data_IF_574903782870
#
_entry.id   IF_574903782870
#
_cell.length_a   1.000
_cell.length_b   1.000
_cell.length_c   1.000
_cell.angle_alpha   90.00
_cell.angle_beta   90.00
_cell.angle_gamma   90.00
#
_symmetry.space_group_name_H-M   'P 1'
#
loop_
_entity.id
_entity.type
_entity.pdbx_description
1 polymer ?
#
# COMPACT_ATOMS: atom_id res chain seq x y z
N UNK A 1 15.67 -0.82 18.80
CA UNK A 1 14.48 -0.70 19.57
C UNK A 1 13.86 -0.12 18.47
N UNK A 2 12.60 -0.56 18.48
CA UNK A 2 11.36 -0.18 17.68
C UNK A 2 11.70 1.15 17.41
N UNK A 3 10.86 1.42 16.50
CA UNK A 3 10.52 2.98 16.30
C UNK A 3 9.01 2.88 16.25
N UNK A 4 8.91 3.29 16.83
CA UNK A 4 6.97 3.64 16.59
C UNK A 4 6.47 4.70 15.31
N UNK A 5 5.18 4.59 15.02
CA UNK A 5 5.10 5.02 13.61
C UNK A 5 4.87 6.46 14.36
N UNK A 6 5.81 7.29 13.75
CA UNK A 6 5.73 8.92 13.88
C UNK A 6 5.67 9.62 12.70
N UNK A 7 4.81 10.60 13.28
CA UNK A 7 4.43 11.28 11.61
C UNK A 7 3.70 10.38 10.60
N UNK A 8 3.05 9.45 10.79
CA UNK A 8 2.36 8.87 10.34
C UNK A 8 0.77 9.42 9.80
N UNK A 9 0.76 10.72 11.20
CA UNK A 9 -0.77 10.80 10.74
C UNK A 9 -0.46 12.13 9.51
N UNK A 10 0.37 12.75 9.17
CA UNK A 10 0.96 13.95 8.45
C UNK A 10 0.65 12.93 6.94
N UNK A 11 0.91 11.95 7.02
CA UNK A 11 1.27 11.00 5.72
C UNK A 11 0.14 10.75 5.09
N UNK A 12 -0.81 9.97 5.87
CA UNK A 12 -2.02 9.81 5.71
C UNK A 12 -3.13 10.64 5.28
N UNK A 13 -2.99 11.29 6.33
CA UNK A 13 -3.85 12.66 6.26
C UNK A 13 -5.71 12.04 6.79
N UNK A 14 -5.86 11.19 6.74
CA UNK A 14 -6.75 10.61 7.36
C UNK A 14 -7.15 9.81 8.49
N UNK A 15 -7.86 8.83 8.69
CA UNK A 15 -8.21 8.03 9.29
C UNK A 15 -7.40 6.80 9.48
N UNK A 16 -6.51 6.53 8.86
CA UNK A 16 -5.36 5.50 8.82
C UNK A 16 -3.92 5.69 9.74
N UNK A 17 -3.40 4.72 9.72
CA UNK A 17 -1.98 4.98 10.46
C UNK A 17 -1.36 3.43 10.44
N UNK A 18 -0.22 3.49 10.12
CA UNK A 18 0.64 2.48 10.23
C UNK A 18 1.84 2.51 11.11
N UNK A 19 2.50 1.11 11.08
CA UNK A 19 3.55 1.14 11.94
C UNK A 19 4.14 -0.29 11.59
N UNK A 20 5.86 0.12 11.19
CA UNK A 20 6.61 -0.85 10.88
C UNK A 20 7.00 -1.48 11.73
N UNK A 21 7.20 -2.85 11.69
CA UNK A 21 7.35 -3.96 12.84
C UNK A 21 8.43 -4.87 12.03
N UNK A 22 9.36 -5.15 12.89
CA UNK A 22 10.63 -5.60 13.08
C UNK A 22 10.56 -7.22 12.57
N UNK A 23 11.32 -7.36 11.50
CA UNK A 23 11.10 -8.98 11.21
C UNK A 23 12.33 -8.85 10.95
N UNK A 24 12.99 -10.72 10.87
CA UNK A 24 14.47 -11.08 10.97
C UNK A 24 14.90 -11.13 9.17
N UNK A 25 13.54 -11.32 8.41
CA UNK A 25 14.40 -11.57 6.97
C UNK A 25 13.48 -10.64 6.21
N UNK A 26 12.40 -9.76 6.94
CA UNK A 26 11.52 -9.26 5.83
C UNK A 26 11.51 -7.83 6.77
N UNK A 27 10.66 -7.18 5.98
CA UNK A 27 9.74 -5.91 6.78
C UNK A 27 8.09 -6.11 6.81
N UNK A 28 8.11 -5.46 7.86
CA UNK A 28 6.28 -5.76 8.05
C UNK A 28 5.81 -4.54 8.57
N UNK A 29 4.28 -4.44 8.41
CA UNK A 29 3.79 -3.23 8.95
C UNK A 29 2.44 -2.94 9.44
N UNK A 30 1.58 -2.09 9.47
CA UNK A 30 1.06 -2.54 10.29
C UNK A 30 -0.22 -1.55 10.23
N UNK A 31 -1.25 -1.71 9.35
CA UNK A 31 -2.70 -0.18 8.58
C UNK A 31 -3.58 -0.84 9.28
N UNK A 32 -3.93 0.18 9.66
CA UNK A 32 -5.72 0.41 9.96
C UNK A 32 -6.36 1.23 9.51
N UNK A 33 -7.57 1.12 9.30
CA UNK A 33 -8.49 2.12 8.88
C UNK A 33 -9.32 2.39 8.95
N UNK A 34 -10.66 3.01 9.03
CA UNK A 34 -12.21 2.45 9.42
C UNK A 34 -12.89 1.69 8.37
N UNK A 35 -12.52 1.36 7.01
CA UNK A 35 -13.27 0.53 5.84
C UNK A 35 -12.19 -0.01 5.16
N UNK A 36 -12.59 -1.19 4.45
CA UNK A 36 -12.01 -1.21 3.76
C UNK A 36 -10.37 -0.03 2.84
N UNK A 37 -12.06 0.45 2.24
CA UNK A 37 -11.41 1.62 1.08
C UNK A 37 -10.11 2.10 2.00
N UNK A 38 -10.29 2.74 2.52
CA UNK A 38 -9.18 3.51 3.60
C UNK A 38 -8.24 2.54 3.66
N UNK A 39 -8.48 1.17 4.24
CA UNK A 39 -6.79 0.07 4.49
C UNK A 39 -6.67 -0.06 3.24
N UNK A 40 -7.40 0.00 2.23
CA UNK A 40 -6.24 -0.50 1.16
C UNK A 40 -5.51 0.92 0.52
N UNK A 41 -6.32 1.71 0.35
CA UNK A 41 -4.76 3.44 0.66
C UNK A 41 -4.37 3.34 1.73
N UNK A 42 -4.92 3.14 2.65
CA UNK A 42 -3.66 3.16 3.33
C UNK A 42 -2.09 2.22 3.51
N UNK A 43 -2.60 0.75 2.58
CA UNK A 43 -1.67 -0.22 2.61
C UNK A 43 -0.91 0.32 1.74
N UNK A 44 -1.51 1.38 0.79
CA UNK A 44 -0.54 1.67 -0.64
C UNK A 44 0.29 3.01 -0.27
N UNK A 45 -0.23 3.56 0.56
CA UNK A 45 -0.09 5.09 0.68
C UNK A 45 1.95 4.27 2.03
N UNK A 46 1.72 3.40 2.78
CA UNK A 46 2.67 2.67 3.87
C UNK A 46 3.50 1.74 3.36
N UNK A 47 2.98 1.47 1.97
CA UNK A 47 4.30 0.77 1.29
C UNK A 47 5.16 1.47 0.51
N UNK A 48 4.18 2.47 0.48
CA UNK A 48 5.75 3.65 -0.83
C UNK A 48 6.71 4.17 0.41
N UNK A 49 5.91 4.25 1.48
CA UNK A 49 6.92 5.01 2.17
C UNK A 49 8.06 4.12 3.36
N UNK A 50 7.96 3.12 2.60
CA UNK A 50 8.97 1.80 3.03
C UNK A 50 9.68 1.68 2.01
N UNK A 51 8.80 2.29 0.91
CA UNK A 51 10.07 1.87 -0.36
C UNK A 51 10.92 3.11 -0.52
N UNK A 52 10.85 4.05 -0.82
CA UNK A 52 11.67 5.23 -0.44
C UNK A 52 11.40 5.39 -2.40
N UNK A 53 10.65 5.53 -2.84
CA UNK A 53 10.46 5.78 -4.14
C UNK A 53 10.22 7.41 -4.27
N UNK A 54 10.74 8.07 -5.03
CA UNK A 54 10.36 9.52 -5.06
C UNK A 54 9.91 9.97 -6.51
N UNK A 55 9.32 10.61 -6.70
CA UNK A 55 8.81 10.98 -8.08
C UNK A 55 9.29 12.44 -8.15
N UNK A 56 9.77 12.22 -9.70
CA UNK A 56 9.75 13.86 -9.85
C UNK A 56 9.79 14.86 -10.16
N UNK A 57 10.00 16.01 -11.06
CA UNK A 57 8.72 17.51 -10.85
C UNK A 57 8.10 17.27 -12.17
N UNK A 58 8.52 15.97 -12.95
CA UNK A 58 7.63 15.60 -14.65
C UNK A 58 6.51 15.25 -14.66
N UNK A 59 5.45 15.97 -15.75
CA UNK A 59 4.15 15.58 -15.92
C UNK A 59 3.93 14.08 -15.05
N UNK A 60 2.81 14.40 -14.47
CA UNK A 60 1.97 13.20 -13.76
C UNK A 60 1.36 12.37 -14.86
N UNK A 61 0.63 11.51 -14.38
CA UNK A 61 0.08 10.53 -15.56
C UNK A 61 -1.04 9.87 -14.53
N UNK A 62 -2.27 9.59 -14.80
CA UNK A 62 -2.86 8.80 -14.54
C UNK A 62 -3.12 7.63 -14.51
N UNK A 63 -3.26 6.41 -14.14
CA UNK A 63 -3.55 4.91 -14.03
C UNK A 63 -4.43 4.38 -13.70
N UNK A 64 -5.37 3.33 -14.77
CA UNK A 64 -6.18 2.64 -13.97
C UNK A 64 -6.56 1.22 -13.63
N UNK A 65 -6.23 0.88 -11.97
CA UNK A 65 -5.83 -0.48 -11.94
C UNK A 65 -6.89 -0.92 -11.17
N UNK A 66 -7.08 -3.05 -12.21
CA UNK A 66 -8.40 -3.23 -11.71
C UNK A 66 -7.91 -4.57 -10.82
N UNK A 67 -8.61 -4.95 -9.87
CA UNK A 67 -7.95 -5.95 -8.82
C UNK A 67 -9.14 -7.18 -8.10
N UNK A 68 -8.64 -7.93 -8.73
CA UNK A 68 -9.68 -9.20 -8.01
C UNK A 68 -9.28 -9.94 -6.97
N UNK A 69 -9.64 -10.64 -6.38
CA UNK A 69 -8.97 -11.78 -4.84
C UNK A 69 -10.36 -12.56 -4.36
N UNK A 70 -10.21 -13.88 -3.77
CA UNK A 70 -11.25 -14.32 -3.26
C UNK A 70 -11.85 -13.57 -1.85
N UNK A 71 -11.07 -13.22 -1.55
CA UNK A 71 -11.56 -12.45 -0.27
C UNK A 71 -10.83 -11.31 0.15
N UNK A 72 -11.23 -10.53 1.03
CA UNK A 72 -10.29 -9.16 1.38
C UNK A 72 -8.76 -9.61 1.68
N UNK A 73 -8.13 -10.42 2.42
CA UNK A 73 -6.58 -10.61 2.55
C UNK A 73 -6.35 -10.83 0.82
N UNK A 74 -6.95 -11.48 -0.20
CA UNK A 74 -6.34 -11.73 -1.05
C UNK A 74 -6.30 -10.56 -2.01
N UNK A 75 -7.35 -9.50 -1.89
CA UNK A 75 -7.55 -8.54 -2.47
C UNK A 75 -6.63 -7.39 -2.13
N UNK A 76 -6.50 -7.33 -1.14
CA UNK A 76 -5.09 -6.60 -0.37
C UNK A 76 -3.93 -7.10 -0.78
N UNK A 77 -3.49 -8.25 -0.87
CA UNK A 77 -2.05 -8.60 -1.11
C UNK A 77 -2.42 -8.19 -2.96
N UNK A 78 -3.32 -8.58 -3.66
CA UNK A 78 -3.05 -8.21 -5.00
C UNK A 78 -3.22 -6.93 -5.31
N UNK A 79 -3.56 -6.00 -5.16
CA UNK A 79 -3.91 -4.27 -4.76
C UNK A 79 -2.50 -3.96 -4.69
N UNK A 80 -1.73 -4.61 -3.52
CA UNK A 80 -0.35 -3.52 -3.87
C UNK A 80 0.40 -4.39 -4.60
N UNK A 81 0.49 -5.57 -4.70
CA UNK A 81 1.41 -6.36 -5.98
C UNK A 81 1.08 -5.53 -7.19
N UNK A 82 -0.21 -5.00 -7.37
CA UNK A 82 -0.55 -4.08 -8.94
C UNK A 82 0.44 -2.83 -8.85
N UNK A 83 -0.14 -2.36 -7.42
CA UNK A 83 0.69 -0.85 -7.52
C UNK A 83 2.14 -1.11 -7.25
N UNK A 84 2.92 -2.12 -6.69
CA UNK A 84 4.70 -2.49 -7.22
C UNK A 84 4.63 -2.80 -8.46
N UNK A 85 3.70 -3.29 -9.04
CA UNK A 85 4.08 -3.78 -10.46
C UNK A 85 4.13 -2.28 -11.63
N UNK A 86 3.20 -1.64 -11.94
CA UNK A 86 3.07 -0.16 -12.18
C UNK A 86 3.95 0.14 -11.81
N UNK A 87 4.98 0.41 -10.68
CA UNK A 87 6.54 1.10 -10.58
C UNK A 87 7.40 0.72 -10.61
N UNK A 88 7.54 -0.45 -11.06
CA UNK A 88 8.79 -1.24 -11.05
C UNK A 88 8.60 -1.45 -12.70
N UNK A 89 7.33 -2.19 -13.56
CA UNK A 89 7.45 -2.40 -15.15
C UNK A 89 7.39 -1.37 -15.48
N UNK A 90 7.15 0.23 -15.03
CA UNK A 90 6.81 1.16 -16.16
C UNK A 90 7.51 2.96 -15.69
N UNK A 91 8.96 2.18 -14.43
CA UNK A 91 10.23 3.10 -13.98
C UNK A 91 8.90 4.65 -13.07
N UNK A 92 7.87 3.80 -12.33
CA UNK A 92 6.90 5.46 -12.12
C UNK A 92 6.93 5.43 -10.60
N UNK A 93 6.68 6.46 -10.11
CA UNK A 93 6.43 6.67 -8.27
C UNK A 93 5.00 6.68 -8.73
N UNK A 94 3.99 6.38 -7.31
CA UNK A 94 2.60 6.55 -7.52
C UNK A 94 2.91 7.48 -6.46
N UNK A 95 1.68 8.07 -6.74
CA UNK A 95 1.75 9.61 -5.75
C UNK A 95 0.28 9.56 -4.75
N UNK A 96 -0.71 9.31 -5.39
CA UNK A 96 -2.21 9.23 -4.78
C UNK A 96 -3.05 7.68 -5.29
N UNK A 97 -4.05 7.80 -4.16
CA UNK A 97 -4.76 6.20 -4.74
C UNK A 97 -5.97 6.79 -4.67
N UNK A 98 -7.15 6.38 -5.17
CA UNK A 98 -8.58 6.84 -5.50
C UNK A 98 -9.09 5.32 -5.44
N UNK A 99 -9.71 4.75 -4.62
CA UNK A 99 -10.92 3.72 -4.98
C UNK A 99 -11.91 4.35 -5.12
N UNK A 100 -12.16 3.65 -6.84
CA UNK A 100 -13.29 4.29 -7.61
C UNK A 100 -14.34 3.23 -7.04
N UNK A 101 -14.12 1.82 -6.80
CA UNK A 101 -15.53 0.80 -6.78
C UNK A 101 -14.68 -0.10 -6.12
N UNK A 102 -15.39 -0.99 -5.03
CA UNK A 102 -14.97 -1.92 -4.12
C UNK A 102 -16.51 -2.57 -4.19
N UNK A 103 -15.86 -3.67 -3.84
CA UNK A 103 -16.83 -4.92 -3.32
C UNK A 103 -15.84 -5.92 -2.74
N UNK A 104 -16.20 -6.88 -1.91
CA UNK A 104 -15.22 -8.06 -1.34
C UNK A 104 -14.18 -8.63 -2.37
N UNK A 105 -14.20 -8.79 -3.53
CA UNK A 105 -13.66 -9.30 -4.14
C UNK A 105 -12.85 -8.89 -5.92
N UNK A 106 -13.39 -7.12 -5.26
CA UNK A 106 -12.73 -6.84 -6.86
C UNK A 106 -12.37 -5.09 -6.38
N UNK A 107 -11.82 -4.76 -7.16
CA UNK A 107 -11.75 -3.21 -6.81
C UNK A 107 -10.95 -2.48 -8.27
N UNK A 108 -11.54 -1.37 -8.05
CA UNK A 108 -10.91 -0.62 -9.50
C UNK A 108 -11.00 0.77 -8.80
N UNK A 109 -9.66 1.24 -9.25
CA UNK A 109 -8.72 2.38 -8.50
C UNK A 109 -8.34 3.23 -9.85
N UNK A 110 -7.96 4.68 -9.37
CA UNK A 110 -7.13 5.49 -10.47
C UNK A 110 -5.89 5.76 -9.26
N UNK A 111 -5.07 6.10 -10.13
CA UNK A 111 -3.38 6.02 -9.29
C UNK A 111 -2.96 6.75 -10.20
N UNK A 112 -2.08 8.31 -9.57
CA UNK A 112 -1.52 9.52 -9.58
C UNK A 112 -0.30 8.92 -9.90
N UNK A 113 0.65 9.46 -10.92
CA UNK A 113 2.08 8.51 -10.93
C UNK A 113 2.69 9.70 -12.12
N UNK A 114 4.23 9.59 -11.62
CA UNK A 114 5.19 10.39 -11.98
C UNK A 114 6.38 9.38 -12.56
N UNK A 115 7.28 9.94 -13.60
CA UNK A 115 8.44 9.20 -13.33
C UNK A 115 9.14 9.03 -12.45
N UNK A 116 9.70 8.00 -11.91
CA UNK A 116 10.66 8.18 -10.76
C UNK A 116 12.43 7.97 -11.59
N UNK A 117 13.29 9.21 -10.78
CA UNK A 117 14.38 9.70 -11.78
C UNK A 117 15.47 8.81 -10.84
N UNK A 118 15.20 7.75 -10.48
CA UNK A 118 15.89 7.51 -8.97
C UNK A 118 16.00 5.23 -9.29
N UNK A 119 16.87 5.02 -9.00
CA UNK A 119 16.50 3.75 -8.85
C UNK A 119 16.00 3.67 -7.43
N UNK A 120 14.39 2.94 -7.45
CA UNK A 120 14.37 2.95 -5.90
C UNK A 120 15.04 1.52 -5.88
N UNK A 121 14.51 1.37 -4.80
CA UNK A 121 14.97 0.08 -3.99
C UNK A 121 13.80 -0.50 -3.91
N UNK A 122 13.90 -1.84 -4.72
CA UNK A 122 12.32 -2.17 -4.81
C UNK A 122 12.01 -2.89 -3.63
N UNK A 123 10.50 -2.80 -3.39
CA UNK A 123 10.30 -4.14 -2.38
C UNK A 123 9.84 -5.11 -3.61
N UNK A 124 10.24 -6.28 -3.26
CA UNK A 124 9.56 -7.33 -4.10
C UNK A 124 8.25 -7.76 -4.21
N UNK A 125 7.91 -7.60 -3.38
CA UNK A 125 6.23 -8.47 -3.44
C UNK A 125 6.00 -8.58 -1.72
N UNK A 126 4.23 -8.25 -2.24
CA UNK A 126 3.41 -8.55 -0.90
C UNK A 126 3.38 -9.62 -0.88
N UNK A 127 3.55 -10.25 0.54
CA UNK A 127 2.94 -11.76 0.69
C UNK A 127 2.10 -11.84 1.25
N UNK A 128 1.37 -13.29 0.92
CA UNK A 128 0.07 -13.63 2.74
C UNK A 128 0.40 -14.29 3.56
N UNK A 129 1.61 -14.32 4.07
CA UNK A 129 1.93 -14.90 5.49
C UNK A 129 1.21 -14.69 6.44
N UNK A 130 0.57 -15.19 7.18
CA UNK A 130 -0.33 -14.84 7.95
C UNK A 130 -1.45 -13.89 7.86
N UNK A 131 -1.63 -13.40 6.54
CA UNK A 131 -2.02 -12.02 6.57
C UNK A 131 -4.05 -12.32 7.22
N UNK A 132 -4.00 -11.43 7.99
CA UNK A 132 -5.67 -11.64 8.40
C UNK A 132 -5.79 -10.17 8.41
N UNK A 133 -7.71 -9.72 7.56
CA UNK A 133 -7.50 -8.27 8.06
C UNK A 133 -8.88 -8.77 9.04
N UNK A 134 -8.56 -8.15 10.07
CA UNK A 134 -9.70 -8.12 11.22
C UNK A 134 -9.95 -6.62 11.70
N UNK A 135 -11.70 -6.85 12.07
CA UNK A 135 -12.39 -6.21 12.37
C UNK A 135 -11.86 -5.09 13.85
N UNK A 136 -11.82 -4.39 14.48
CA UNK A 136 -11.61 -3.75 15.21
C UNK A 136 -12.78 -3.11 15.99
N UNK A 137 -13.07 -2.29 16.85
CA UNK A 137 -14.02 -1.53 17.29
C UNK A 137 -13.86 -0.06 16.20
N UNK A 138 -12.28 0.39 16.01
CA UNK A 138 -12.24 1.50 15.27
C UNK A 138 -12.49 1.20 13.79
N UNK A 139 -12.87 0.21 13.32
CA UNK A 139 -12.39 -0.67 11.94
C UNK A 139 -12.20 -1.72 11.54
N UNK A 140 -10.99 -1.37 10.54
CA UNK A 140 -10.12 -2.80 10.06
C UNK A 140 -8.91 -2.30 10.45
N UNK A 141 -8.29 -3.58 10.44
CA UNK A 141 -6.44 -3.57 10.32
C UNK A 141 -6.50 -5.10 10.45
N UNK A 142 -4.44 -4.47 9.28
CA UNK A 142 -4.04 -6.05 8.90
C UNK A 142 -2.76 -5.76 9.27
N UNK A 143 -1.79 -6.64 9.21
CA UNK A 143 -0.43 -6.70 9.40
C UNK A 143 -0.03 -7.50 7.81
N UNK A 144 0.80 -6.54 7.38
CA UNK A 144 1.73 -7.24 6.12
C UNK A 144 3.00 -7.55 6.38
N UNK A 145 3.49 -8.33 5.20
CA UNK A 145 4.64 -9.17 5.42
C UNK A 145 5.15 -8.42 4.23
N UNK A 146 6.63 -7.91 3.62
CA UNK A 146 7.35 -7.84 2.40
C UNK A 146 8.48 -8.22 2.23
N UNK A 147 8.55 -8.55 1.31
CA UNK A 147 9.30 -9.79 0.67
C UNK A 147 10.28 -8.48 0.14
N UNK A 148 11.48 -7.86 1.07
CA UNK A 148 12.75 -7.23 -0.05
C UNK A 148 14.09 -7.42 -0.47
#
# INVERSE_FOLDING_TARGET
>A
MSRSARGLESLVGYMAAFEEIEHTADRAFRVAARDMAGLLEAAAYAMLALDGSRPTTGPSAVREIEVEGVDRESLLVNWLNEVLYVEQAHGLACEQFHIEELTNYRLRARVETRVCDQTCRPIKAVTFHNLEVRETPRGLEAELVLDV
#
